data_IF_384393912200
#
_entry.id   IF_384393912200
#
_cell.length_a   1.000
_cell.length_b   1.000
_cell.length_c   1.000
_cell.angle_alpha   90.00
_cell.angle_beta   90.00
_cell.angle_gamma   90.00
#
_symmetry.space_group_name_H-M   'P 1'
#
loop_
_entity.id
_entity.type
_entity.pdbx_description
1 polymer ?
#
# COMPACT_ATOMS: atom_id res chain seq x y z
N UNK A 1 23.19 9.90 -2.37
CA UNK A 1 21.90 9.71 -2.00
C UNK A 1 21.02 10.78 -1.13
N UNK A 2 20.13 11.45 -2.04
CA UNK A 2 19.11 12.44 -1.19
C UNK A 2 18.10 11.58 -0.72
N UNK A 3 17.94 12.24 0.64
CA UNK A 3 17.12 11.70 1.06
C UNK A 3 15.63 12.68 1.24
N UNK A 4 14.64 11.42 1.24
CA UNK A 4 13.11 11.93 0.26
C UNK A 4 12.51 12.02 1.82
N UNK A 5 11.82 13.21 2.09
CA UNK A 5 11.26 13.48 3.22
C UNK A 5 9.43 13.28 3.42
N UNK A 6 9.19 13.65 1.78
CA UNK A 6 7.74 13.69 2.05
C UNK A 6 6.94 14.98 2.33
N UNK A 7 7.92 15.71 2.84
CA UNK A 7 7.35 17.36 3.27
C UNK A 7 7.87 18.20 2.46
N UNK A 8 9.31 18.09 2.33
CA UNK A 8 10.06 19.55 1.40
C UNK A 8 9.92 18.34 -0.38
N UNK A 9 10.19 16.99 -0.22
CA UNK A 9 10.16 16.69 -1.08
C UNK A 9 9.52 15.02 -1.19
N UNK A 10 8.65 15.25 -2.64
CA UNK A 10 7.78 14.28 -2.78
C UNK A 10 7.98 12.79 -3.35
N UNK A 11 8.05 11.85 -3.00
CA UNK A 11 8.55 10.41 -3.37
C UNK A 11 8.21 10.18 -4.96
N UNK A 12 6.64 10.94 -4.93
CA UNK A 12 5.68 10.79 -6.61
C UNK A 12 6.47 11.39 -7.48
N UNK A 13 6.97 12.74 -7.21
CA UNK A 13 7.25 13.17 -8.00
C UNK A 13 8.95 13.16 -8.43
N UNK A 14 9.97 12.47 -7.69
CA UNK A 14 10.95 11.61 -7.65
C UNK A 14 10.51 10.11 -8.83
N UNK A 15 9.75 9.60 -8.18
CA UNK A 15 8.97 8.59 -9.29
C UNK A 15 8.54 8.72 -10.53
N UNK A 16 8.35 9.81 -11.12
CA UNK A 16 7.62 10.83 -11.86
C UNK A 16 8.82 10.71 -13.26
N UNK A 17 9.63 11.17 -13.04
CA UNK A 17 11.38 11.80 -13.67
C UNK A 17 11.65 11.02 -13.61
N UNK A 18 11.69 9.76 -12.81
CA UNK A 18 12.75 8.77 -12.79
C UNK A 18 12.20 7.77 -13.91
N UNK A 19 10.53 7.56 -13.71
CA UNK A 19 10.16 6.40 -14.48
C UNK A 19 10.31 6.30 -15.83
N UNK A 20 10.98 6.10 -16.97
CA UNK A 20 11.14 6.00 -18.16
C UNK A 20 10.32 4.71 -19.19
N UNK A 21 9.66 4.98 -20.06
CA UNK A 21 8.75 3.90 -20.96
C UNK A 21 9.73 2.62 -20.93
N UNK A 22 9.43 1.55 -21.11
CA UNK A 22 9.97 0.18 -20.97
C UNK A 22 11.19 -0.58 -19.94
N UNK A 23 10.45 0.64 -18.83
CA UNK A 23 11.66 0.71 -17.55
C UNK A 23 10.63 -0.82 -16.70
N UNK A 24 11.43 -1.89 -16.23
CA UNK A 24 10.89 -2.53 -15.03
C UNK A 24 11.01 -1.98 -13.95
N UNK A 25 9.99 -1.60 -13.11
CA UNK A 25 10.09 -1.12 -11.59
C UNK A 25 9.98 -2.18 -10.51
N UNK A 26 11.18 -2.53 -9.58
CA UNK A 26 10.93 -3.07 -8.53
C UNK A 26 10.73 -2.41 -7.33
N UNK A 27 9.56 -2.57 -6.19
CA UNK A 27 9.69 -1.86 -5.13
C UNK A 27 9.49 -3.53 -4.27
N UNK A 28 9.81 -2.95 -3.03
CA UNK A 28 9.55 -3.73 -1.76
C UNK A 28 9.60 -1.97 -0.47
N UNK A 29 8.26 -2.90 0.18
CA UNK A 29 7.82 -2.04 0.93
C UNK A 29 6.45 -2.83 2.02
N UNK A 30 5.78 -2.10 3.09
CA UNK A 30 4.95 -3.13 4.24
C UNK A 30 3.77 -2.66 3.31
N UNK A 31 3.38 -1.73 2.56
CA UNK A 31 2.22 -1.35 1.82
C UNK A 31 2.03 -0.45 0.74
N UNK A 32 0.84 -0.49 -0.03
CA UNK A 32 1.05 0.17 -1.18
C UNK A 32 -0.85 0.45 -1.28
N UNK A 33 -0.91 1.62 -1.64
CA UNK A 33 -2.64 1.81 -1.52
C UNK A 33 -3.21 2.18 -2.94
N UNK A 34 -4.05 1.69 -3.20
CA UNK A 34 -5.05 1.98 -4.21
C UNK A 34 -4.54 3.44 -4.73
N UNK A 35 -5.33 4.82 -4.06
CA UNK A 35 -4.72 5.87 -4.15
C UNK A 35 -2.82 6.22 -4.52
N UNK A 36 -2.20 5.65 -3.67
CA UNK A 36 -1.35 5.69 -4.52
C UNK A 36 -0.90 5.18 -6.34
N UNK A 37 -1.50 3.90 -6.73
CA UNK A 37 -1.50 3.79 -7.91
C UNK A 37 -2.49 4.50 -8.63
N UNK A 38 -3.37 5.37 -8.27
CA UNK A 38 -4.17 6.01 -8.98
C UNK A 38 -3.03 7.48 -9.19
N UNK A 39 -2.66 8.21 -8.10
CA UNK A 39 -2.07 9.61 -8.27
C UNK A 39 -0.99 9.07 -8.96
N UNK A 40 -0.18 7.78 -9.33
CA UNK A 40 1.16 7.46 -10.51
C UNK A 40 0.52 6.52 -11.89
N UNK A 41 -0.85 6.70 -12.01
CA UNK A 41 -1.40 6.14 -12.72
C UNK A 41 -0.61 5.92 -14.64
N UNK A 42 -1.05 7.33 -14.57
CA UNK A 42 -0.11 7.45 -15.94
C UNK A 42 1.15 7.19 -16.58
N UNK A 43 1.50 7.38 -15.37
CA UNK A 43 3.53 6.86 -15.29
C UNK A 43 3.60 5.78 -15.36
N UNK A 44 3.03 4.43 -14.08
CA UNK A 44 2.97 2.89 -14.13
C UNK A 44 2.17 2.47 -15.27
N UNK A 45 1.42 3.08 -16.44
CA UNK A 45 1.22 2.14 -17.48
C UNK A 45 1.89 2.50 -18.35
N UNK A 46 3.01 3.22 -18.15
CA UNK A 46 4.56 3.59 -19.39
C UNK A 46 5.66 2.33 -19.27
N UNK A 47 5.59 2.14 -18.14
CA UNK A 47 6.13 0.79 -17.91
C UNK A 47 5.94 -0.54 -18.25
N UNK A 48 6.87 -1.45 -18.33
CA UNK A 48 6.92 -2.37 -19.51
C UNK A 48 6.72 -3.53 -17.73
N UNK A 49 6.85 -3.27 -16.40
CA UNK A 49 6.49 -4.52 -15.36
C UNK A 49 6.50 -3.48 -14.00
N UNK A 50 5.43 -3.93 -12.91
CA UNK A 50 6.31 -3.75 -12.04
C UNK A 50 6.58 -4.65 -10.93
N UNK A 51 7.13 -5.25 -10.47
CA UNK A 51 7.59 -6.54 -9.15
C UNK A 51 7.81 -5.96 -7.88
N UNK A 52 6.64 -6.39 -7.21
CA UNK A 52 6.10 -5.18 -5.69
C UNK A 52 6.61 -6.92 -4.72
N UNK A 53 7.36 -6.73 -3.39
CA UNK A 53 7.34 -7.28 -2.51
C UNK A 53 7.06 -6.75 -1.30
N UNK A 54 6.24 -7.21 -0.64
CA UNK A 54 5.97 -7.16 0.59
C UNK A 54 6.71 -7.24 2.09
N UNK A 55 7.07 -6.09 2.76
CA UNK A 55 8.49 -6.39 3.53
C UNK A 55 7.74 -6.65 4.46
N UNK A 56 6.73 -6.32 4.76
CA UNK A 56 5.78 -6.77 6.63
C UNK A 56 4.92 -8.33 6.07
N UNK A 57 4.75 -9.24 6.71
CA UNK A 57 4.36 -10.63 6.70
C UNK A 57 3.12 -10.38 6.56
N UNK A 58 2.01 -10.71 5.58
CA UNK A 58 1.34 -10.36 4.78
C UNK A 58 0.61 -11.68 5.59
N UNK A 59 1.05 -12.86 5.31
CA UNK A 59 0.79 -14.09 6.34
C UNK A 59 1.78 -14.64 7.13
N UNK A 60 1.40 -14.15 8.15
CA UNK A 60 2.93 -14.97 9.43
C UNK A 60 2.27 -16.55 9.36
N UNK A 61 2.66 -17.74 8.12
CA UNK A 61 2.26 -18.89 8.47
C UNK A 61 2.49 -19.73 9.91
N UNK A 62 2.95 -18.92 10.88
CA UNK A 62 3.05 -19.96 12.10
C UNK A 62 1.74 -19.58 12.59
N UNK A 63 0.74 -18.16 11.92
CA UNK A 63 -0.79 -18.13 12.81
C UNK A 63 -1.44 -19.60 11.86
N UNK A 64 -0.79 -20.06 10.95
CA UNK A 64 -1.42 -21.21 10.51
C UNK A 64 -1.05 -22.66 10.37
N UNK A 65 0.12 -22.33 10.61
CA UNK A 65 0.76 -23.86 10.97
C UNK A 65 1.49 -24.42 12.24
N UNK A 66 1.06 -23.07 13.54
CA UNK A 66 1.46 -23.71 14.31
C UNK A 66 0.48 -24.36 15.23
N UNK A 67 0.38 -25.96 15.55
CA UNK A 67 0.15 -27.14 16.16
C UNK A 67 -1.14 -26.51 16.70
N UNK A 68 -2.40 -26.77 16.50
CA UNK A 68 -3.75 -26.95 16.96
C UNK A 68 -3.30 -26.74 18.88
N UNK A 69 -3.22 -25.50 19.26
CA UNK A 69 -3.23 -25.24 20.81
C UNK A 69 -4.59 -24.69 21.10
N UNK A 70 -5.49 -25.95 21.88
CA UNK A 70 -6.59 -25.46 22.19
C UNK A 70 -6.71 -24.08 23.17
N UNK A 71 -6.23 -22.90 21.96
CA UNK A 71 -6.22 -21.73 22.40
C UNK A 71 -8.11 -21.42 22.68
N UNK A 72 -8.55 -21.05 24.09
CA UNK A 72 -9.66 -20.75 24.96
C UNK A 72 -10.34 -19.40 23.59
N UNK A 73 -11.75 -20.04 23.37
CA UNK A 73 -12.24 -19.59 22.28
C UNK A 73 -12.41 -17.86 22.86
N UNK A 74 -11.73 -17.05 22.30
CA UNK A 74 -12.02 -15.62 22.50
C UNK A 74 -12.94 -15.17 21.89
N UNK A 75 -13.55 -15.11 23.05
CA UNK A 75 -15.01 -13.86 22.03
C UNK A 75 -15.04 -11.98 21.80
N UNK A 76 -13.59 -12.03 21.64
CA UNK A 76 -13.15 -11.08 21.08
C UNK A 76 -12.16 -10.66 20.18
N UNK A 77 -12.03 -10.70 19.12
CA UNK A 77 -11.26 -10.86 17.99
C UNK A 77 -9.88 -9.72 17.98
N UNK A 78 -9.35 -9.23 18.83
CA UNK A 78 -8.47 -7.65 18.38
C UNK A 78 -7.91 -7.17 16.91
N UNK A 79 -8.56 -7.96 15.69
CA UNK A 79 -8.45 -7.54 14.37
C UNK A 79 -8.86 -6.47 13.71
N UNK A 80 -9.49 -5.77 14.66
CA UNK A 80 -10.42 -4.55 14.02
C UNK A 80 -9.16 -3.73 12.81
N UNK A 81 -7.85 -3.42 13.23
CA UNK A 81 -6.99 -2.28 12.69
C UNK A 81 -6.39 -3.60 11.02
N UNK A 82 -6.93 -4.25 11.72
CA UNK A 82 -6.02 -5.64 10.01
C UNK A 82 -7.18 -5.79 9.06
N UNK A 83 -8.39 -5.77 9.64
CA UNK A 83 -9.48 -5.32 8.55
C UNK A 83 -9.79 -4.27 8.01
N UNK A 84 -9.59 -3.27 8.68
CA UNK A 84 -9.07 -1.39 8.56
C UNK A 84 -8.65 -1.28 6.94
N UNK A 85 -7.16 -1.88 7.57
CA UNK A 85 -5.79 -1.90 6.55
C UNK A 85 -6.38 -2.72 5.06
N UNK A 86 -7.30 -3.46 5.02
CA UNK A 86 -7.96 -4.34 3.88
C UNK A 86 -8.63 -3.53 3.56
N UNK A 87 -9.79 -2.85 4.11
CA UNK A 87 -10.83 -1.86 3.09
C UNK A 87 -10.53 -0.06 3.44
N UNK A 88 -9.35 0.42 3.62
CA UNK A 88 -8.75 1.33 3.81
C UNK A 88 -7.93 1.80 4.81
N UNK A 89 -6.61 1.87 5.15
CA UNK A 89 -6.18 2.65 5.80
C UNK A 89 -6.43 4.01 6.65
N UNK A 90 -6.20 4.51 8.16
CA UNK A 90 -6.70 5.88 8.43
C UNK A 90 -6.58 7.13 6.81
N UNK A 91 -5.59 6.88 6.51
CA UNK A 91 -5.03 7.60 5.49
C UNK A 91 -6.13 7.53 4.20
N UNK A 92 -6.41 6.47 4.14
CA UNK A 92 -7.32 6.30 2.75
C UNK A 92 -8.46 6.91 3.16
N UNK A 93 -9.31 6.78 4.49
CA UNK A 93 -10.20 7.16 4.57
C UNK A 93 -10.16 8.85 4.66
N UNK A 94 -9.05 9.32 5.17
CA UNK A 94 -8.93 10.56 4.88
C UNK A 94 -9.19 11.42 3.59
N UNK A 95 -8.57 10.44 2.39
CA UNK A 95 -8.45 10.57 1.23
C UNK A 95 -9.55 10.25 0.44
N UNK A 96 -10.65 9.43 0.73
CA UNK A 96 -11.88 9.39 0.76
C UNK A 96 -13.02 10.24 0.98
N UNK A 97 -12.74 10.89 2.38
CA UNK A 97 -13.47 11.87 3.09
C UNK A 97 -13.02 13.35 1.78
N UNK A 98 -12.22 13.43 1.20
CA UNK A 98 -11.19 14.80 0.75
C UNK A 98 -11.82 14.34 -0.88
N UNK A 99 -12.71 13.17 -1.35
CA UNK A 99 -13.10 13.65 -2.68
C UNK A 99 -14.41 14.09 -3.08
N UNK A 100 -14.74 15.61 -2.72
CA UNK A 100 -15.85 16.25 -2.79
C UNK A 100 -16.36 15.59 -4.42
N UNK A 101 -17.80 15.83 -4.86
CA UNK A 101 -18.00 15.03 -5.99
C UNK A 101 -18.09 15.78 -7.19
N UNK A 102 -16.86 16.96 -7.17
CA UNK A 102 -16.55 17.39 -8.51
C UNK A 102 -15.71 16.63 -9.20
N UNK A 103 -14.78 15.67 -8.90
CA UNK A 103 -13.83 15.09 -9.69
C UNK A 103 -14.73 13.35 -9.72
N UNK A 104 -15.57 13.86 -9.89
CA UNK A 104 -16.58 12.17 -10.56
C UNK A 104 -16.99 12.37 -12.14
N UNK A 105 -17.40 13.62 -12.20
CA UNK A 105 -18.30 14.06 -13.26
C UNK A 105 -17.30 14.53 -14.53
#
# INVERSE_FOLDING_TARGET
MELLDNINRLLGDDLKQSLKPDTRLKIAASCFSMYAYEALKTELQKIDGLDFIFTAPTFVADEVTDKIRKERREFHIPKLDRERSLYGSEFEIQLRNKLTQKTIA
#
